data_IF_458083617635
#
_entry.id   IF_458083617635
#
_cell.length_a   1.000
_cell.length_b   1.000
_cell.length_c   1.000
_cell.angle_alpha   90.00
_cell.angle_beta   90.00
_cell.angle_gamma   90.00
#
_symmetry.space_group_name_H-M   'P 1'
#
loop_
_entity.id
_entity.type
_entity.pdbx_description
1 polymer ?
#
# COMPACT_ATOMS: atom_id res chain seq x y z
N UNK A 1 -3.57 4.51 -20.52
CA UNK A 1 -3.33 5.93 -19.41
C UNK A 1 -3.65 5.19 -17.54
N UNK A 2 -5.34 4.23 -17.99
CA UNK A 2 -5.46 3.58 -17.01
C UNK A 2 -5.11 2.41 -16.59
N UNK A 3 -4.11 1.65 -17.62
CA UNK A 3 -3.28 0.75 -17.55
C UNK A 3 -2.15 0.94 -16.32
N UNK A 4 -1.73 2.25 -16.83
CA UNK A 4 -0.44 2.63 -16.02
C UNK A 4 -0.86 2.72 -14.37
N UNK A 5 -1.95 3.16 -14.18
CA UNK A 5 -2.14 3.59 -12.96
C UNK A 5 -2.37 2.24 -11.75
N UNK A 6 -3.45 1.33 -12.65
CA UNK A 6 -3.30 -0.20 -12.55
C UNK A 6 -1.71 -1.23 -11.85
N UNK A 7 -1.17 -0.57 -12.82
CA UNK A 7 0.63 -1.23 -12.55
C UNK A 7 1.08 -0.50 -11.68
N UNK A 8 1.18 0.47 -11.53
CA UNK A 8 2.17 1.24 -10.68
C UNK A 8 0.96 0.75 -8.99
N UNK A 9 -0.25 0.98 -8.91
CA UNK A 9 -1.16 0.52 -7.69
C UNK A 9 -0.48 -1.33 -7.28
N UNK A 10 -0.80 -2.37 -8.74
CA UNK A 10 -0.03 -3.04 -8.13
C UNK A 10 1.30 -3.50 -7.64
N UNK A 11 2.35 -2.67 -8.57
CA UNK A 11 3.79 -2.65 -8.18
C UNK A 11 3.68 -2.42 -6.21
N UNK A 12 2.76 -1.39 -5.77
CA UNK A 12 2.97 -1.05 -4.52
C UNK A 12 2.23 -2.14 -3.57
N UNK A 13 1.51 -2.92 -4.03
CA UNK A 13 0.67 -3.90 -3.63
C UNK A 13 1.82 -5.16 -3.09
N UNK A 14 2.35 -5.12 -4.03
CA UNK A 14 3.78 -6.59 -4.18
C UNK A 14 4.53 -6.16 -3.10
N UNK A 15 5.11 -5.09 -3.12
CA UNK A 15 6.14 -4.98 -2.57
C UNK A 15 5.66 -5.05 -0.82
N UNK A 16 4.01 -4.20 -0.47
CA UNK A 16 4.01 -4.19 0.59
C UNK A 16 3.95 -6.06 1.37
N UNK A 17 3.14 -6.86 0.23
CA UNK A 17 3.22 -8.10 0.53
C UNK A 17 4.69 -8.57 0.67
N UNK A 18 5.77 -8.35 0.55
CA UNK A 18 6.67 -8.76 0.29
C UNK A 18 7.74 -8.36 1.54
N UNK A 19 7.37 -7.72 2.18
CA UNK A 19 7.41 -6.52 3.49
C UNK A 19 7.39 -7.34 5.02
N UNK A 20 6.21 -8.60 4.98
CA UNK A 20 5.72 -8.98 5.69
C UNK A 20 6.76 -10.22 6.32
N UNK A 21 7.41 -10.37 6.00
CA UNK A 21 8.56 -11.65 6.51
C UNK A 21 9.70 -11.05 7.10
N UNK A 22 9.94 -9.89 7.36
CA UNK A 22 11.50 -9.18 8.23
C UNK A 22 10.96 -8.84 9.40
N UNK A 23 11.01 -9.45 10.67
CA UNK A 23 11.22 -9.68 12.25
C UNK A 23 9.52 -9.34 12.91
N UNK A 24 9.63 -10.11 13.53
CA UNK A 24 8.71 -10.25 14.98
C UNK A 24 7.10 -9.96 14.71
N UNK A 25 6.76 -10.83 14.45
CA UNK A 25 5.60 -10.89 15.80
C UNK A 25 4.28 -10.36 16.09
N UNK A 26 3.51 -10.68 15.67
CA UNK A 26 2.41 -10.04 15.40
C UNK A 26 1.15 -8.21 15.14
N UNK A 27 1.42 -8.00 13.69
CA UNK A 27 0.55 -7.19 13.39
C UNK A 27 0.22 -7.62 12.50
N UNK A 28 -0.98 -8.49 12.77
CA UNK A 28 -2.62 -8.39 11.80
C UNK A 28 -2.22 -9.50 10.31
N UNK A 29 -2.21 -11.05 10.82
CA UNK A 29 -2.47 -12.54 10.04
C UNK A 29 -3.74 -12.10 9.12
N UNK A 30 -4.41 -11.08 9.24
CA UNK A 30 -5.74 -10.69 8.50
C UNK A 30 -5.52 -9.90 7.42
N UNK A 31 -4.86 -9.72 6.96
CA UNK A 31 -4.04 -7.94 6.67
C UNK A 31 -3.75 -8.36 4.85
N UNK A 32 -2.76 -9.36 4.90
CA UNK A 32 -2.00 -10.22 4.13
C UNK A 32 -2.97 -10.45 2.71
N UNK A 33 -3.17 -11.64 3.55
CA UNK A 33 -4.61 -11.90 2.64
C UNK A 33 -5.45 -11.42 1.78
N UNK A 34 -5.94 -10.16 2.16
CA UNK A 34 -6.43 -8.95 1.86
C UNK A 34 -5.73 -8.26 0.61
N UNK A 35 -4.07 -8.06 1.04
CA UNK A 35 -3.65 -7.65 -0.18
C UNK A 35 -3.58 -8.44 -1.08
N UNK A 36 -2.72 -10.20 -0.87
CA UNK A 36 -3.12 -10.74 -2.01
C UNK A 36 -4.03 -10.82 -3.02
N UNK A 37 -5.33 -11.22 -2.06
CA UNK A 37 -6.33 -10.91 -2.79
C UNK A 37 -6.57 -9.97 -3.95
N UNK A 38 -6.34 -8.41 -3.10
CA UNK A 38 -6.24 -6.76 -4.28
C UNK A 38 -5.56 -7.79 -5.60
N UNK A 39 -3.97 -8.32 -4.97
CA UNK A 39 -2.80 -8.28 -6.24
C UNK A 39 -3.58 -9.08 -7.44
N UNK A 40 -4.32 -10.07 -6.72
CA UNK A 40 -4.62 -11.56 -7.81
C UNK A 40 -6.30 -10.42 -8.67
N UNK A 41 -6.85 -9.55 -8.16
CA UNK A 41 -8.22 -9.31 -8.57
C UNK A 41 -7.43 -7.76 -9.60
N UNK A 42 -6.06 -7.10 -9.54
CA UNK A 42 -6.07 -6.09 -10.29
C UNK A 42 -5.00 -6.77 -11.35
N UNK A 43 -4.19 -8.04 -11.33
CA UNK A 43 -4.01 -8.97 -11.87
C UNK A 43 -5.00 -9.40 -13.27
N UNK A 44 -6.11 -9.77 -12.67
CA UNK A 44 -6.95 -9.99 -13.67
C UNK A 44 -7.72 -8.76 -14.76
N UNK A 45 -7.78 -7.96 -13.63
CA UNK A 45 -8.50 -6.50 -14.28
C UNK A 45 -7.31 -6.01 -15.88
N UNK A 46 -5.99 -6.28 -15.40
CA UNK A 46 -5.10 -5.68 -16.46
C UNK A 46 -5.43 -6.47 -17.79
N UNK A 47 -5.74 -7.56 -18.01
CA UNK A 47 -5.95 -8.58 -19.30
C UNK A 47 -7.14 -7.57 -19.64
N UNK A 48 -7.86 -6.78 -19.11
CA UNK A 48 -9.63 -6.44 -19.42
C UNK A 48 -9.55 -5.17 -19.75
N UNK A 49 -8.15 -4.40 -18.93
CA UNK A 49 -8.16 -2.89 -19.69
C UNK A 49 -7.25 -2.97 -20.77
N UNK A 50 -6.59 -4.01 -21.52
CA UNK A 50 -6.04 -3.89 -22.65
C UNK A 50 -6.94 -3.91 -24.16
N UNK A 51 -8.06 -4.81 -23.65
CA UNK A 51 -9.14 -4.41 -24.88
C UNK A 51 -9.85 -3.30 -24.24
N UNK A 52 -10.04 -2.56 -23.11
CA UNK A 52 -11.05 -2.06 -22.82
C UNK A 52 -10.17 0.28 -23.41
N UNK A 53 -8.97 -0.44 -23.24
CA UNK A 53 -8.17 0.58 -23.37
C UNK A 53 -8.59 1.20 -25.28
N UNK A 54 -8.22 -0.50 -26.06
CA UNK A 54 -8.60 0.04 -27.19
C UNK A 54 -10.08 0.56 -27.57
N UNK A 55 -11.01 -0.14 -27.17
CA UNK A 55 -12.33 0.32 -27.55
C UNK A 55 -12.88 1.82 -26.76
N UNK A 56 -12.54 2.22 -25.82
CA UNK A 56 -12.21 3.89 -25.47
C UNK A 56 -12.64 5.31 -26.35
N UNK A 57 -12.07 4.50 -27.63
CA UNK A 57 -11.69 5.44 -28.85
C UNK A 57 -13.02 5.49 -29.46
N UNK A 58 -13.87 4.74 -29.40
CA UNK A 58 -14.81 4.36 -29.97
C UNK A 58 -15.93 4.52 -28.84
N UNK A 59 -15.88 3.99 -27.72
CA UNK A 59 -16.97 3.68 -26.87
C UNK A 59 -16.77 4.24 -25.61
N UNK A 60 -17.67 6.12 -25.71
CA UNK A 60 -17.99 6.70 -24.67
C UNK A 60 -18.14 6.10 -23.12
N UNK A 61 -18.73 5.24 -22.92
CA UNK A 61 -18.87 4.25 -21.95
C UNK A 61 -17.89 3.61 -21.28
N UNK A 62 -16.89 2.91 -22.17
CA UNK A 62 -16.05 2.53 -22.02
C UNK A 62 -14.61 3.63 -21.21
N UNK A 63 -14.68 5.03 -21.61
CA UNK A 63 -13.57 6.06 -21.37
C UNK A 63 -14.19 6.31 -19.94
N UNK A 64 -15.32 6.51 -19.87
CA UNK A 64 -15.85 7.10 -18.95
C UNK A 64 -15.51 5.92 -17.28
N UNK A 65 -15.97 4.71 -18.03
CA UNK A 65 -15.39 3.87 -16.59
C UNK A 65 -14.37 3.98 -16.50
N UNK A 66 -12.95 4.12 -17.53
CA UNK A 66 -11.47 3.98 -17.70
C UNK A 66 -10.90 5.42 -16.49
N UNK A 67 -11.55 6.55 -16.80
CA UNK A 67 -11.38 7.25 -15.84
C UNK A 67 -11.63 7.21 -14.73
N UNK A 68 -12.94 6.84 -14.33
CA UNK A 68 -13.29 5.90 -12.48
C UNK A 68 -12.24 5.19 -12.00
N UNK A 69 -11.95 4.39 -12.73
CA UNK A 69 -10.87 3.50 -12.26
C UNK A 69 -9.58 3.94 -11.89
N UNK A 70 -9.23 4.59 -13.24
CA UNK A 70 -7.61 5.70 -13.11
C UNK A 70 -8.19 6.53 -11.29
N UNK A 71 -9.09 6.82 -11.46
CA UNK A 71 -9.35 7.68 -10.17
C UNK A 71 -9.35 7.12 -8.38
N UNK A 72 -9.96 5.94 -8.85
CA UNK A 72 -9.96 5.05 -7.79
C UNK A 72 -8.36 4.11 -7.88
N UNK A 73 -7.62 4.52 -8.07
CA UNK A 73 -6.33 4.19 -8.23
C UNK A 73 -5.43 4.61 -7.61
N UNK A 74 -6.29 6.30 -8.03
CA UNK A 74 -5.07 7.27 -7.04
C UNK A 74 -5.56 7.47 -5.38
N UNK A 75 -6.89 7.08 -5.04
CA UNK A 75 -7.40 7.02 -4.06
C UNK A 75 -6.88 5.84 -3.03
N UNK A 76 -6.91 4.78 -3.81
CA UNK A 76 -5.88 3.94 -3.33
C UNK A 76 -4.87 4.08 -2.96
N UNK A 77 -3.87 4.74 -4.03
CA UNK A 77 -2.30 4.89 -3.81
C UNK A 77 -2.45 6.06 -2.78
N UNK A 78 -3.17 6.85 -2.14
CA UNK A 78 -2.63 7.68 -1.57
C UNK A 78 -3.41 7.07 0.00
N UNK A 79 -4.05 5.68 0.35
CA UNK A 79 -4.55 5.32 1.55
C UNK A 79 -3.07 4.36 1.68
N UNK A 80 -2.41 3.72 0.60
CA UNK A 80 -1.35 2.95 0.99
C UNK A 80 -0.14 3.72 1.04
N UNK A 81 -0.24 4.54 0.72
CA UNK A 81 1.17 5.72 0.68
C UNK A 81 1.36 5.76 2.92
N UNK A 82 -0.12 6.73 3.21
CA UNK A 82 -0.29 6.90 4.41
C UNK A 82 -0.13 5.91 5.41
N UNK A 83 -0.87 4.32 5.27
CA UNK A 83 -0.67 3.08 5.53
C UNK A 83 1.16 3.43 6.24
N UNK A 84 2.21 2.87 4.99
CA UNK A 84 3.47 2.91 4.67
C UNK A 84 4.45 3.55 5.86
N UNK A 85 3.55 4.90 5.57
CA UNK A 85 4.11 6.05 6.39
C UNK A 85 3.92 6.02 8.09
N UNK A 86 2.61 5.42 8.21
CA UNK A 86 2.04 5.19 9.13
C UNK A 86 3.06 4.15 10.33
N UNK A 87 3.15 3.08 9.46
CA UNK A 87 3.66 1.78 10.02
C UNK A 87 5.07 2.44 10.22
N UNK A 88 5.85 3.13 9.40
CA UNK A 88 7.25 3.68 9.17
C UNK A 88 7.45 4.05 10.30
N UNK A 89 6.53 5.64 10.87
CA UNK A 89 6.84 6.03 12.01
C UNK A 89 6.35 5.27 13.50
N UNK A 90 5.70 3.94 13.52
CA UNK A 90 5.60 3.35 14.80
C UNK A 90 6.90 2.18 14.80
N UNK A 91 7.36 1.60 13.32
CA UNK A 91 8.94 1.72 13.91
C UNK A 91 10.22 2.74 13.88
N UNK A 92 10.11 3.65 14.11
CA UNK A 92 10.65 4.85 14.24
C UNK A 92 10.41 4.78 15.67
N UNK A 93 9.15 5.15 16.06
CA UNK A 93 9.36 6.14 17.52
C UNK A 93 9.31 4.62 18.54
N UNK A 94 9.24 2.92 18.19
CA UNK A 94 9.57 2.00 19.07
C UNK A 94 11.21 1.92 19.20
N UNK A 95 12.07 2.78 18.88
CA UNK A 95 13.73 2.55 18.86
C UNK A 95 13.97 3.75 20.27
N UNK A 96 13.05 4.61 19.69
CA UNK A 96 13.26 5.81 20.67
C UNK A 96 12.85 5.99 22.08
N UNK A 97 12.66 4.55 23.25
CA UNK A 97 12.47 4.43 24.47
C UNK A 97 13.47 4.22 25.33
N UNK A 98 14.73 4.05 24.70
CA UNK A 98 16.19 3.03 25.22
C UNK A 98 16.79 4.35 26.08
N UNK A 99 16.66 6.05 25.89
CA UNK A 99 17.97 6.55 26.09
C UNK A 99 17.19 7.97 26.98
N UNK A 100 16.63 7.52 28.36
CA UNK A 100 16.68 8.55 29.22
C UNK A 100 16.71 8.03 30.51
N UNK A 101 17.51 7.19 31.02
CA UNK A 101 18.40 6.94 32.39
C UNK A 101 19.23 7.69 32.66
N UNK A 102 18.75 9.23 32.97
CA UNK A 102 19.71 10.33 33.74
C UNK A 102 20.47 9.79 34.75
N UNK A 103 21.35 10.20 35.20
CA UNK A 103 22.12 9.13 36.75
C UNK A 103 22.04 10.26 38.11
N UNK A 104 20.52 10.17 38.31
CA UNK A 104 20.24 10.88 39.63
C UNK A 104 21.40 10.50 40.69
N UNK A 105 22.29 11.57 40.65
CA UNK A 105 22.99 12.07 42.24
C UNK A 105 22.59 11.84 42.99
N UNK A 106 22.21 11.09 43.82
CA UNK A 106 21.64 11.11 45.06
C UNK A 106 22.76 10.64 46.63
N UNK A 107 23.92 11.83 46.73
CA UNK A 107 24.40 11.47 48.12
C UNK A 107 23.73 11.10 49.32
N UNK A 108 24.30 10.46 50.46
CA UNK A 108 23.86 10.19 51.70
C UNK A 108 23.18 8.56 52.08
N UNK A 109 24.13 8.08 53.08
CA UNK A 109 24.80 8.35 54.21
C UNK A 109 25.64 7.00 54.65
#
# INVERSE_FOLDING_TARGET
>A
MADAAVSRLLELLVSISTEENREEGRLIVGDGKEVKRLVSNFQASQAFLADAEQRQVKEEAVRLWLDQLKDACYDMEDVLDEWITTRLKLQIEGVLDDHESAPTLVSQK
#
